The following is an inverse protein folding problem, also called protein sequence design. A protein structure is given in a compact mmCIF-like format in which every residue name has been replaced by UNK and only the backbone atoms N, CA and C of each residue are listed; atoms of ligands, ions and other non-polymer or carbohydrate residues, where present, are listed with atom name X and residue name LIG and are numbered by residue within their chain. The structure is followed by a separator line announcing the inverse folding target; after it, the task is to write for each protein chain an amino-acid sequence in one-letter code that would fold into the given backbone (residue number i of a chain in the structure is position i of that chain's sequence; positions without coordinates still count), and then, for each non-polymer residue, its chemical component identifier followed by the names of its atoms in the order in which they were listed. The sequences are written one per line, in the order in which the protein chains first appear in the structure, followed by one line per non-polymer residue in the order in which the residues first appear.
data_IF_197107029717
#
_entry.id   IF_197107029717
#
_cell.length_a   1.000
_cell.length_b   1.000
_cell.length_c   1.000
_cell.angle_alpha   90.00
_cell.angle_beta   90.00
_cell.angle_gamma   90.00
#
_symmetry.space_group_name_H-M   'P 1'
#
loop_
_entity.id
_entity.type
_entity.pdbx_description
1 polymer ?
#
# COMPACT_ATOMS: atom_id res chain seq x y z
N UNK A 1 -18.56 0.85 39.16
CA UNK A 1 -16.95 1.79 39.30
C UNK A 1 -16.54 1.23 37.60
N UNK A 2 -15.93 2.77 37.55
CA UNK A 2 -15.43 2.62 35.49
C UNK A 2 -15.53 2.07 34.62
N UNK A 3 -16.40 2.77 33.96
CA UNK A 3 -16.13 2.44 32.19
C UNK A 3 -14.86 2.79 32.00
N UNK A 4 -14.05 1.51 31.85
CA UNK A 4 -12.92 1.97 31.29
C UNK A 4 -13.15 2.45 29.66
N UNK A 5 -12.38 3.77 29.70
CA UNK A 5 -12.27 4.72 28.95
C UNK A 5 -11.36 4.08 27.57
N UNK A 6 -11.88 3.82 26.53
CA UNK A 6 -11.05 2.80 25.72
C UNK A 6 -10.64 3.90 24.76
N UNK A 7 -9.33 4.14 25.17
CA UNK A 7 -8.18 4.80 24.25
C UNK A 7 -8.75 5.03 22.77
N UNK A 8 -8.60 5.92 22.03
CA UNK A 8 -8.56 5.92 20.71
C UNK A 8 -7.58 4.90 20.02
N UNK A 9 -7.85 4.33 19.02
CA UNK A 9 -7.35 3.47 18.16
C UNK A 9 -5.73 4.22 17.55
N UNK A 10 -4.79 4.35 17.86
CA UNK A 10 -3.50 4.70 16.68
C UNK A 10 -3.31 3.98 15.55
N UNK A 11 -3.00 4.05 14.39
CA UNK A 11 -3.01 4.03 12.73
C UNK A 11 -1.97 4.10 12.57
N UNK A 12 -0.82 3.42 12.30
CA UNK A 12 0.51 4.37 11.51
C UNK A 12 0.31 3.57 9.76
N UNK A 13 0.07 4.84 9.23
CA UNK A 13 0.15 4.92 7.87
C UNK A 13 1.32 5.10 6.92
N UNK A 14 1.82 3.95 6.29
CA UNK A 14 2.95 4.02 5.98
C UNK A 14 2.75 3.70 4.08
N UNK A 15 3.38 4.98 3.41
CA UNK A 15 4.01 4.71 1.83
C UNK A 15 5.13 5.16 1.37
N UNK A 16 5.33 4.80 -0.02
CA UNK A 16 6.57 5.18 -0.55
C UNK A 16 6.43 6.86 -0.98
N UNK A 17 4.92 7.69 -1.18
CA UNK A 17 5.62 8.95 -1.40
C UNK A 17 3.76 8.69 -0.81
N UNK A 18 3.06 10.27 -1.84
CA UNK A 18 1.72 11.04 -1.54
C UNK A 18 0.39 10.23 -1.72
N UNK A 19 0.79 9.37 -2.73
CA UNK A 19 -0.36 7.82 -3.65
C UNK A 19 -0.69 7.71 -2.14
N UNK A 20 -0.26 7.11 -1.16
CA UNK A 20 -0.66 6.82 -0.22
C UNK A 20 -2.10 7.50 1.25
N UNK A 21 -2.27 8.87 0.51
CA UNK A 21 -2.95 9.74 1.38
C UNK A 21 -4.56 9.35 0.85
N UNK A 22 -4.69 8.77 -0.35
CA UNK A 22 -5.89 8.43 -1.26
C UNK A 22 -6.46 7.01 -0.36
N UNK A 23 -5.15 6.16 0.41
CA UNK A 23 -5.69 5.00 1.38
C UNK A 23 -5.80 6.08 2.92
N UNK A 24 -5.27 6.47 3.32
CA UNK A 24 -5.96 7.51 4.36
C UNK A 24 -6.90 8.25 4.51
N UNK A 25 -7.59 9.21 3.50
CA UNK A 25 -8.58 9.75 3.34
C UNK A 25 -9.79 8.38 3.34
N UNK A 26 -9.74 6.89 2.97
CA UNK A 26 -10.62 6.04 3.30
C UNK A 26 -10.88 5.44 4.67
N UNK A 27 -9.76 5.27 5.01
CA UNK A 27 -9.27 4.90 6.47
C UNK A 27 -10.59 6.14 7.37
N UNK A 28 -9.82 7.39 6.87
CA UNK A 28 -10.83 8.19 8.00
C UNK A 28 -12.16 8.46 8.02
N UNK A 29 -12.82 7.78 6.42
CA UNK A 29 -13.89 7.99 6.34
C UNK A 29 -14.69 6.89 6.78
N UNK A 30 -14.49 6.00 7.19
CA UNK A 30 -14.95 4.09 7.53
C UNK A 30 -14.60 4.29 8.98
N UNK A 31 -13.20 4.98 9.44
CA UNK A 31 -12.36 4.85 10.54
C UNK A 31 -12.31 6.22 11.72
N UNK A 32 -13.15 7.65 10.80
CA UNK A 32 -12.94 8.30 11.83
C UNK A 32 -12.22 8.82 13.48
N UNK A 33 -12.78 7.96 14.56
CA UNK A 33 -12.33 8.02 15.84
C UNK A 33 -11.08 7.54 15.87
N UNK A 34 -9.82 7.63 15.48
CA UNK A 34 -9.07 6.96 15.41
C UNK A 34 -7.49 8.48 15.72
N UNK A 35 -6.50 7.95 15.80
CA UNK A 35 -5.74 8.65 16.01
C UNK A 35 -4.48 8.10 14.95
N UNK A 36 -4.55 9.15 13.20
CA UNK A 36 -3.47 8.36 12.44
C UNK A 36 -2.47 9.34 12.12
N UNK A 37 -0.84 8.40 12.14
CA UNK A 37 0.25 8.89 12.30
C UNK A 37 0.29 8.52 10.34
N UNK A 38 0.89 9.40 9.75
CA UNK A 38 1.07 9.02 8.35
C UNK A 38 2.29 9.36 7.87
N UNK A 39 3.54 8.40 7.44
CA UNK A 39 4.68 8.64 7.45
C UNK A 39 5.07 8.33 5.76
N UNK A 40 5.56 8.86 5.02
CA UNK A 40 6.18 9.07 3.87
C UNK A 40 7.53 8.73 3.30
N UNK A 41 8.40 8.05 2.52
CA UNK A 41 9.75 7.94 2.22
C UNK A 41 9.79 8.60 0.65
N UNK A 42 9.46 9.44 0.74
CA UNK A 42 9.90 10.40 -0.57
C UNK A 42 11.24 10.64 -0.92
N UNK A 43 12.33 9.80 0.08
CA UNK A 43 13.93 10.32 -0.33
C UNK A 43 13.95 8.70 -1.57
N UNK A 44 13.56 8.14 -1.42
CA UNK A 44 13.53 6.68 -2.16
C UNK A 44 12.34 6.52 -3.21
N UNK A 45 11.12 7.72 -2.84
CA UNK A 45 10.13 7.30 -4.57
C UNK A 45 10.85 7.29 -5.63
N UNK A 46 10.19 6.43 -6.48
CA UNK A 46 9.35 5.36 -6.38
C UNK A 46 10.05 4.32 -6.05
N UNK A 47 9.02 3.57 -5.08
CA UNK A 47 9.42 1.92 -5.03
C UNK A 47 9.70 1.17 -6.00
N UNK A 48 8.93 1.14 -6.89
CA UNK A 48 8.94 0.49 -8.43
C UNK A 48 9.68 -0.11 -8.34
N UNK A 49 11.01 0.84 -8.62
CA UNK A 49 12.33 0.30 -9.29
C UNK A 49 13.45 -0.21 -8.24
N UNK A 50 13.04 -0.59 -6.87
CA UNK A 50 13.94 -0.95 -6.23
C UNK A 50 13.69 -2.84 -6.18
N UNK A 51 15.23 -3.44 -6.24
CA UNK A 51 15.38 -4.51 -5.88
C UNK A 51 14.09 -5.30 -4.43
N UNK A 52 13.94 -6.27 -4.06
CA UNK A 52 12.98 -6.31 -3.39
C UNK A 52 13.76 -6.93 -1.85
N UNK A 53 15.15 -6.61 -1.58
CA UNK A 53 16.29 -6.47 -0.43
C UNK A 53 16.33 -5.28 -0.01
N UNK A 54 16.93 -4.36 -1.25
CA UNK A 54 16.77 -3.14 -0.85
C UNK A 54 15.82 -2.40 -0.02
N UNK A 55 14.30 -2.94 -0.59
CA UNK A 55 12.99 -2.46 -0.02
C UNK A 55 12.96 -2.53 1.17
N UNK A 56 12.94 -4.03 1.00
CA UNK A 56 12.59 -4.71 2.75
C UNK A 56 13.65 -4.32 3.47
N UNK A 57 14.86 -3.67 3.32
CA UNK A 57 16.27 -3.49 4.44
C UNK A 57 15.49 -1.85 4.86
N UNK A 58 15.37 -1.16 3.60
CA UNK A 58 14.80 0.62 3.74
C UNK A 58 13.66 0.43 4.66
N UNK A 59 12.51 -0.30 4.09
CA UNK A 59 11.54 -0.53 5.14
C UNK A 59 11.41 -0.95 6.42
N UNK A 60 12.25 -1.86 7.11
CA UNK A 60 12.50 -1.95 8.11
C UNK A 60 13.42 -0.74 8.80
N UNK A 61 14.66 -0.54 8.09
CA UNK A 61 15.40 1.04 9.06
C UNK A 61 14.25 1.96 9.13
N UNK A 62 13.33 2.06 8.16
CA UNK A 62 12.90 3.68 8.21
C UNK A 62 11.95 3.00 9.64
N UNK A 63 11.04 2.04 9.61
CA UNK A 63 9.80 1.55 10.71
C UNK A 63 10.36 1.46 12.30
N UNK A 64 11.32 1.03 12.38
CA UNK A 64 12.34 0.61 13.35
C UNK A 64 12.25 1.79 14.41
N UNK A 65 12.27 3.15 14.79
CA UNK A 65 12.09 4.09 15.59
C UNK A 65 10.66 4.58 15.70
N UNK A 66 10.26 5.06 14.31
CA UNK A 66 8.71 5.57 14.81
C UNK A 66 7.80 4.13 15.14
N UNK A 67 7.82 2.85 14.65
CA UNK A 67 7.03 2.13 15.39
C UNK A 67 6.96 1.24 16.67
N UNK A 68 8.83 1.30 17.29
CA UNK A 68 8.93 1.67 18.81
C UNK A 68 8.75 2.59 19.46
N UNK A 69 8.72 3.75 18.86
CA UNK A 69 8.33 4.57 20.02
C UNK A 69 6.36 5.16 19.76
N UNK A 70 6.13 4.50 18.88
CA UNK A 70 4.40 5.66 18.65
C UNK A 70 3.67 4.42 19.48
N UNK A 71 3.85 3.23 19.77
CA UNK A 71 2.43 2.61 20.91
C UNK A 71 1.23 2.26 19.64
N UNK A 72 1.12 1.57 18.46
CA UNK A 72 0.30 1.92 17.29
C UNK A 72 -0.47 0.20 17.52
N UNK A 73 -1.65 0.82 17.32
CA UNK A 73 -2.85 -0.64 17.30
C UNK A 73 -2.54 -1.55 15.65
N UNK A 74 -1.88 -0.47 14.91
CA UNK A 74 -2.09 -0.96 13.84
C UNK A 74 -1.21 -0.37 12.52
N UNK A 75 -0.44 -1.29 11.92
CA UNK A 75 -0.15 -0.43 10.68
C UNK A 75 -0.46 -0.78 9.80
N UNK A 76 -0.30 0.36 8.97
CA UNK A 76 -1.20 0.10 7.22
C UNK A 76 -0.24 0.51 6.36
N UNK A 77 0.14 -0.51 5.39
CA UNK A 77 0.97 -0.13 4.38
C UNK A 77 0.17 0.04 3.02
N UNK A 78 0.20 1.56 2.90
CA UNK A 78 -0.59 1.72 2.08
C UNK A 78 -0.21 1.86 0.63
N UNK A 79 1.43 1.14 0.28
CA UNK A 79 1.53 1.57 -1.08
C UNK A 79 1.42 -0.28 -1.57
N UNK A 80 1.04 -0.40 -2.44
CA UNK A 80 1.12 -2.07 -2.99
C UNK A 80 2.48 -2.47 -3.40
N UNK A 81 3.31 -1.67 -4.14
CA UNK A 81 4.75 -2.03 -3.72
C UNK A 81 5.05 -2.58 -2.58
N UNK A 82 5.50 -1.82 -1.62
CA UNK A 82 5.97 -2.59 -0.55
C UNK A 82 4.72 -3.34 -0.10
N UNK A 83 3.62 -3.44 0.22
CA UNK A 83 2.93 -4.48 0.52
C UNK A 83 3.30 -5.96 0.19
N UNK A 84 3.41 -6.04 -1.50
CA UNK A 84 3.59 -7.09 -1.57
C UNK A 84 5.04 -7.87 -1.28
N UNK A 85 5.99 -7.04 -0.82
CA UNK A 85 7.19 -7.71 -0.15
C UNK A 85 7.56 -7.41 1.01
N UNK A 86 7.04 -6.36 1.94
CA UNK A 86 7.48 -6.26 3.28
C UNK A 86 6.28 -6.32 3.78
N UNK A 87 5.11 -6.97 3.95
CA UNK A 87 4.42 -7.27 4.96
C UNK A 87 5.22 -8.77 5.43
N UNK A 88 5.38 -9.78 4.97
CA UNK A 88 5.99 -11.24 5.44
C UNK A 88 7.03 -10.78 6.29
N UNK A 89 7.78 -9.97 6.27
CA UNK A 89 9.39 -9.67 6.68
C UNK A 89 8.97 -8.59 7.72
N UNK A 90 8.02 -8.14 7.75
CA UNK A 90 7.27 -7.01 9.01
C UNK A 90 6.47 -8.35 10.03
N UNK A 91 5.47 -9.01 9.60
CA UNK A 91 5.06 -9.60 10.57
C UNK A 91 6.35 -10.90 11.82
N UNK A 92 7.13 -10.89 10.56
CA UNK A 92 8.25 -11.69 11.13
C UNK A 92 8.96 -10.88 12.34
N UNK A 93 8.85 -9.76 11.92
CA UNK A 93 9.83 -8.60 13.07
C UNK A 93 9.04 -8.30 14.27
N UNK A 94 7.76 -8.12 14.06
CA UNK A 94 7.07 -7.10 14.98
C UNK A 94 5.66 -7.99 15.46
N UNK A 95 5.06 -8.09 16.86
CA UNK A 95 3.79 -8.21 17.46
C UNK A 95 2.66 -7.34 16.67
N UNK A 96 2.99 -6.18 16.18
CA UNK A 96 2.28 -4.82 15.75
C UNK A 96 1.32 -5.64 14.49
N UNK A 97 -0.04 -5.15 14.53
CA UNK A 97 -0.78 -6.10 13.92
C UNK A 97 -0.29 -5.03 12.13
N UNK A 98 0.23 -5.82 11.13
CA UNK A 98 -0.33 -5.38 9.57
C UNK A 98 -1.25 -5.46 8.79
N UNK A 99 -1.45 -4.27 8.36
CA UNK A 99 -2.33 -4.51 6.56
C UNK A 99 -1.67 -4.08 5.68
N UNK A 100 -1.94 -4.49 4.62
CA UNK A 100 -1.52 -3.60 3.53
C UNK A 100 -2.35 -3.67 2.41
N UNK A 101 -1.99 -3.26 1.39
CA UNK A 101 -3.09 -3.15 -0.25
C UNK A 101 -2.28 -4.21 -1.02
N UNK A 102 -3.73 -4.68 -2.06
CA UNK A 102 -3.00 -5.55 -2.70
C UNK A 102 -3.84 -5.41 -4.36
N UNK A 103 -3.33 -5.26 -5.51
CA UNK A 103 -3.94 -4.98 -7.09
C UNK A 103 -5.51 -5.57 -6.78
N UNK A 104 -6.30 -4.52 -7.40
CA UNK A 104 -7.51 -4.68 -6.91
C UNK A 104 -8.18 -5.48 -8.14
N UNK A 105 -7.68 -6.99 -8.48
CA UNK A 105 -8.26 -8.03 -8.79
C UNK A 105 -9.58 -8.51 -8.57
N UNK A 106 -9.30 -8.98 -7.77
CA UNK A 106 -10.79 -9.76 -7.31
C UNK A 106 -11.58 -8.87 -7.52
N UNK A 107 -12.20 -7.72 -6.52
CA UNK A 107 -12.95 -6.39 -6.59
C UNK A 107 -13.17 -6.44 -8.32
N UNK A 108 -12.34 -5.81 -8.94
CA UNK A 108 -12.33 -5.90 -10.46
C UNK A 108 -13.27 -6.75 -10.98
N UNK A 109 -12.73 -8.24 -10.74
CA UNK A 109 -13.44 -9.52 -11.20
C UNK A 109 -14.87 -9.05 -10.85
N UNK A 110 -15.03 -9.25 -9.60
CA UNK A 110 -16.53 -9.55 -9.34
C UNK A 110 -17.60 -8.33 -9.48
N UNK A 111 -17.07 -7.06 -9.82
CA UNK A 111 -18.05 -6.05 -10.62
C UNK A 111 -17.75 -5.86 -11.83
N UNK A 112 -16.98 -6.53 -12.85
CA UNK A 112 -16.88 -6.38 -14.21
C UNK A 112 -18.29 -7.21 -15.20
N UNK A 113 -18.76 -6.32 -15.86
CA UNK A 113 -19.75 -6.67 -16.91
C UNK A 113 -19.16 -7.29 -18.36
N UNK A 114 -18.33 -7.16 -18.24
CA UNK A 114 -17.89 -7.69 -19.42
C UNK A 114 -16.48 -8.85 -19.61
N UNK A 115 -16.11 -9.17 -18.15
CA UNK A 115 -15.24 -9.84 -17.71
C UNK A 115 -13.90 -9.48 -18.22
N UNK A 116 -13.67 -8.27 -18.93
CA UNK A 116 -12.70 -7.66 -19.46
C UNK A 116 -11.95 -6.83 -18.64
N UNK A 117 -10.54 -6.82 -17.64
CA UNK A 117 -10.05 -6.04 -16.89
C UNK A 117 -8.67 -5.38 -17.28
N UNK A 118 -8.24 -4.38 -17.36
CA UNK A 118 -6.82 -3.74 -17.08
C UNK A 118 -6.52 -3.60 -15.76
N UNK A 119 -5.40 -3.32 -15.75
CA UNK A 119 -4.65 -3.39 -14.18
C UNK A 119 -3.68 -2.61 -15.17
N UNK A 120 -3.51 -1.56 -14.49
CA UNK A 120 -2.22 -0.77 -14.66
C UNK A 120 -1.48 -0.32 -12.85
N UNK A 121 -0.09 -0.96 -13.27
CA UNK A 121 0.83 -1.21 -12.35
C UNK A 121 2.46 -0.52 -12.55
N UNK A 122 3.23 -0.38 -11.44
CA UNK A 122 4.68 -0.46 -12.03
C UNK A 122 4.67 -2.17 -13.12
N UNK A 123 6.07 -1.52 -13.74
CA UNK A 123 6.54 -2.41 -14.74
C UNK A 123 7.17 -3.63 -13.43
N UNK A 124 7.72 -3.67 -12.05
CA UNK A 124 7.51 -3.96 -11.16
C UNK A 124 6.56 -5.07 -10.42
N UNK A 125 5.76 -4.43 -10.75
CA UNK A 125 4.41 -4.73 -9.89
C UNK A 125 3.84 -5.85 -10.72
N UNK A 126 3.64 -5.64 -12.18
CA UNK A 126 2.96 -6.66 -13.38
C UNK A 126 3.90 -7.90 -13.41
N UNK A 127 5.29 -7.42 -13.13
CA UNK A 127 5.86 -8.96 -13.82
C UNK A 127 6.09 -10.04 -12.23
N UNK A 128 5.70 -9.54 -11.32
CA UNK A 128 5.23 -10.43 -10.08
C UNK A 128 4.62 -11.45 -10.04
N UNK A 129 5.16 -12.69 -9.38
CA UNK A 129 4.73 -13.65 -9.09
C UNK A 129 2.91 -13.35 -8.35
N UNK A 130 3.46 -12.39 -7.01
CA UNK A 130 2.10 -12.44 -6.45
C UNK A 130 0.54 -11.69 -7.38
N UNK A 131 1.05 -10.66 -8.26
CA UNK A 131 0.01 -10.90 -9.00
C UNK A 131 -0.20 -11.40 -10.22
N UNK A 132 0.03 -12.24 -10.53
CA UNK A 132 -0.11 -13.85 -11.49
C UNK A 132 -1.14 -14.58 -10.25
N UNK A 133 -0.36 -14.91 -9.18
CA UNK A 133 -0.99 -15.83 -7.94
C UNK A 133 -2.58 -14.98 -8.24
N UNK A 134 -2.69 -13.78 -7.51
CA UNK A 134 -3.82 -12.79 -7.60
C UNK A 134 -4.95 -13.29 -8.68
N UNK A 135 -4.34 -13.11 -9.74
CA UNK A 135 -4.97 -13.31 -11.28
C UNK A 135 -5.64 -14.91 -11.60
N UNK A 136 -4.47 -15.93 -10.90
CA UNK A 136 -4.98 -17.15 -11.12
C UNK A 136 -6.13 -17.47 -10.03
N UNK A 137 -5.90 -16.92 -8.47
CA UNK A 137 -6.94 -17.28 -7.75
C UNK A 137 -8.63 -16.88 -7.63
N UNK A 138 -8.08 -15.35 -8.45
CA UNK A 138 -9.81 -14.79 -8.58
C UNK A 138 -10.23 -14.29 -10.11
N UNK A 139 -9.65 -14.99 -10.46
CA UNK A 139 -10.32 -13.86 -12.02
C UNK A 139 -10.65 -14.98 -12.79
N UNK A 140 -10.78 -15.98 -12.66
CA UNK A 140 -11.22 -17.40 -13.31
C UNK A 140 -12.16 -17.39 -14.56
N UNK A 141 -12.99 -16.37 -13.97
CA UNK A 141 -14.41 -15.72 -15.01
C UNK A 141 -13.84 -14.32 -15.80
N UNK A 142 -12.61 -13.82 -15.94
CA UNK A 142 -12.03 -12.81 -16.24
C UNK A 142 -10.87 -13.11 -16.93
N UNK A 143 -10.74 -12.06 -18.24
CA UNK A 143 -9.64 -11.62 -19.20
C UNK A 143 -8.78 -10.44 -18.12
N UNK A 144 -7.58 -10.83 -17.48
CA UNK A 144 -6.97 -9.52 -16.93
C UNK A 144 -5.62 -9.42 -17.75
N UNK A 145 -5.64 -8.12 -18.13
CA UNK A 145 -4.60 -7.37 -18.96
C UNK A 145 -3.70 -6.86 -17.89
N UNK A 146 -2.36 -6.67 -17.73
CA UNK A 146 -1.79 -6.18 -16.95
C UNK A 146 -0.67 -5.05 -18.55
N UNK A 147 -1.25 -3.81 -17.59
CA UNK A 147 0.09 -3.24 -18.41
C UNK A 147 0.76 -2.45 -17.09
N UNK A 148 2.13 -2.44 -17.56
CA UNK A 148 3.21 -1.49 -17.12
C UNK A 148 2.89 -0.44 -17.32
N UNK A 149 2.86 0.64 -16.48
CA UNK A 149 2.42 1.98 -16.25
C UNK A 149 4.33 2.49 -15.87
N UNK A 150 4.80 2.97 -16.65
CA UNK A 150 6.42 3.57 -16.59
C UNK A 150 5.96 4.95 -15.92
N UNK A 151 6.66 5.53 -15.00
CA UNK A 151 6.68 6.44 -14.61
C UNK A 151 5.18 7.31 -14.26
N UNK A 152 3.79 6.78 -14.50
CA UNK A 152 2.77 6.93 -13.80
C UNK A 152 2.41 7.77 -12.63
N UNK A 153 3.27 6.92 -11.82
CA UNK A 153 3.51 7.63 -10.11
C UNK A 153 4.15 8.69 -10.04
N UNK A 154 5.23 9.04 -10.89
CA UNK A 154 6.06 10.39 -10.74
C UNK A 154 5.30 11.10 -11.30
N UNK A 155 4.09 11.04 -12.52
CA UNK A 155 3.38 12.09 -12.68
C UNK A 155 2.41 12.51 -12.21
N UNK A 156 1.56 11.70 -11.58
CA UNK A 156 0.93 11.49 -10.59
C UNK A 156 1.73 12.92 -9.38
N UNK A 157 2.40 12.55 -8.68
CA UNK A 157 3.11 12.95 -7.57
C UNK A 157 3.32 14.39 -8.13
N UNK A 158 4.23 14.74 -9.58
CA UNK A 158 4.48 16.45 -10.39
C UNK A 158 3.03 17.26 -10.45
N UNK A 159 2.00 16.23 -10.71
CA UNK A 159 0.67 17.22 -10.84
C UNK A 159 -0.15 17.66 -9.33
N UNK A 160 0.51 16.82 -8.20
CA UNK A 160 -0.12 16.96 -6.90
C UNK A 160 0.46 17.90 -6.15
N UNK A 161 2.14 17.86 -6.65
CA UNK A 161 2.98 19.25 -6.42
C UNK A 161 2.53 20.36 -6.73
N UNK A 162 1.76 20.93 -7.71
CA UNK A 162 1.54 21.30 -8.32
C UNK A 162 1.99 22.00 -10.12
N UNK A 163 2.91 21.18 -10.28
CA UNK A 163 3.72 20.84 -11.51
C UNK A 163 2.36 20.79 -12.76
N UNK A 164 3.03 20.65 -14.09
CA UNK A 164 2.60 20.17 -15.21
C UNK A 164 2.39 19.18 -16.06
N UNK A 165 2.09 17.69 -16.09
CA UNK A 165 3.00 16.83 -17.35
C UNK A 165 2.03 16.87 -18.27
N UNK A 166 3.03 17.05 -19.43
CA UNK A 166 2.42 16.92 -21.09
C UNK A 166 2.18 15.30 -21.71
#
# INVERSE_FOLDING_TARGET
MIKANKRRARIFVFDSGVGGLSVLRELIALYGNADYHYYADNALFPYGDLSADALQNRVLELLEKPLGEGNYDLCVIACNTASTQVLPILRTNYELPFVGTVPAIKPACQKSKTGLISVLATPAAVSRDYTHNLIREFASRCRVNLVGAPRLAELVEEVLAGGRVS
#
